data_IF_754729808040
#
_entry.id   IF_754729808040
#
_cell.length_a   1.000
_cell.length_b   1.000
_cell.length_c   1.000
_cell.angle_alpha   90.00
_cell.angle_beta   90.00
_cell.angle_gamma   90.00
#
_symmetry.space_group_name_H-M   'P 1'
#
loop_
_entity.id
_entity.type
_entity.pdbx_description
1 polymer ?
#
# COMPACT_ATOMS: atom_id res chain seq x y z
N UNK A 1 -10.32 -10.41 -16.18
CA UNK A 1 -8.76 -9.59 -14.82
C UNK A 1 -9.34 -10.35 -13.55
N UNK A 2 -7.37 -10.62 -13.57
CA UNK A 2 -7.56 -11.86 -12.35
C UNK A 2 -7.40 -11.56 -11.01
N UNK A 3 -9.08 -11.70 -10.29
CA UNK A 3 -9.61 -11.58 -8.97
C UNK A 3 -8.33 -11.87 -7.78
N UNK A 4 -7.44 -11.51 -7.53
CA UNK A 4 -7.03 -11.65 -6.21
C UNK A 4 -7.70 -11.77 -5.38
N UNK A 5 -7.41 -12.56 -4.16
CA UNK A 5 -8.37 -12.46 -2.89
C UNK A 5 -7.58 -11.53 -1.89
N UNK A 6 -6.11 -11.53 -1.80
CA UNK A 6 -5.67 -10.85 -1.10
C UNK A 6 -4.18 -10.45 -2.21
N UNK A 7 -3.39 -9.11 -1.58
CA UNK A 7 -2.26 -8.62 -2.31
C UNK A 7 -1.53 -7.98 -0.72
N UNK A 8 -0.10 -8.15 -0.71
CA UNK A 8 0.76 -7.95 -0.37
C UNK A 8 1.92 -7.44 -0.16
N UNK A 9 2.85 -6.72 0.34
CA UNK A 9 4.24 -6.82 0.22
C UNK A 9 4.70 -7.39 1.49
N UNK A 10 5.85 -7.96 1.39
CA UNK A 10 6.32 -9.04 2.06
C UNK A 10 7.99 -8.35 2.44
N UNK A 11 8.26 -8.24 4.20
CA UNK A 11 9.38 -7.76 4.84
C UNK A 11 9.95 -8.73 5.03
N UNK A 12 11.03 -8.37 5.57
CA UNK A 12 12.32 -9.33 6.12
C UNK A 12 12.93 -8.60 5.90
N UNK A 13 13.60 -8.31 7.90
CA UNK A 13 15.10 -7.74 8.38
C UNK A 13 14.71 -6.16 8.09
N UNK A 14 14.00 -6.03 7.87
CA UNK A 14 13.43 -4.24 8.21
C UNK A 14 13.68 -4.07 6.35
N UNK A 15 13.54 -4.56 5.11
CA UNK A 15 13.51 -5.10 4.19
C UNK A 15 12.13 -5.35 2.93
N UNK A 16 11.85 -4.33 2.20
CA UNK A 16 11.10 -5.62 1.19
C UNK A 16 11.80 -6.40 0.31
N UNK A 17 10.98 -7.67 0.46
CA UNK A 17 11.62 -8.73 -0.42
C UNK A 17 10.96 -9.08 -1.92
N UNK A 18 10.02 -8.94 -2.02
CA UNK A 18 8.89 -9.25 -2.59
C UNK A 18 7.32 -9.26 -2.51
N UNK A 19 6.42 -9.98 -2.85
CA UNK A 19 5.36 -9.86 -3.25
C UNK A 19 4.20 -10.61 -2.98
N UNK A 20 3.65 -11.27 -1.96
CA UNK A 20 2.13 -12.81 -2.35
C UNK A 20 1.22 -12.23 -2.57
N UNK A 21 0.60 -13.06 -3.66
CA UNK A 21 -0.64 -12.51 -3.82
C UNK A 21 -1.65 -13.90 -3.23
N UNK A 22 -2.94 -13.61 -3.05
CA UNK A 22 -3.66 -15.31 -2.50
C UNK A 22 -4.87 -14.74 -3.45
N UNK A 23 -4.63 -15.99 -4.15
CA UNK A 23 -5.97 -15.75 -5.23
C UNK A 23 -7.08 -16.68 -4.61
N UNK A 24 -6.91 -17.75 -3.48
CA UNK A 24 -8.16 -18.79 -2.90
C UNK A 24 -7.55 -19.15 -1.61
N UNK A 25 -8.14 -19.80 -0.95
CA UNK A 25 -7.65 -20.31 0.24
C UNK A 25 -6.68 -21.44 -0.12
N UNK A 26 -6.48 -22.11 -1.56
CA UNK A 26 -5.36 -23.15 -1.27
C UNK A 26 -4.07 -22.45 -2.70
N UNK A 27 -4.05 -21.41 -3.09
CA UNK A 27 -3.10 -20.58 -4.05
C UNK A 27 -2.45 -19.75 -3.51
N UNK A 28 -1.37 -20.01 -3.56
CA UNK A 28 -0.23 -18.28 -3.37
C UNK A 28 0.94 -18.11 -3.95
N UNK A 29 0.77 -16.71 -4.73
CA UNK A 29 1.79 -16.84 -5.79
C UNK A 29 2.70 -15.51 -5.19
N UNK A 30 3.85 -15.83 -5.52
CA UNK A 30 4.57 -14.88 -4.68
C UNK A 30 5.71 -14.30 -5.91
N UNK A 31 6.09 -13.06 -5.77
CA UNK A 31 6.82 -12.54 -6.58
C UNK A 31 8.10 -11.35 -6.13
N UNK A 32 9.43 -11.66 -6.44
CA UNK A 32 10.65 -10.82 -6.08
C UNK A 32 10.13 -9.76 -6.31
N UNK A 33 9.64 -9.20 -7.85
CA UNK A 33 9.76 -7.78 -8.46
C UNK A 33 8.59 -7.34 -8.53
N UNK A 34 7.02 -8.19 -8.61
CA UNK A 34 5.88 -7.41 -8.62
C UNK A 34 5.47 -8.10 -10.20
N UNK A 35 6.08 -8.29 -10.97
CA UNK A 35 5.83 -8.97 -12.38
C UNK A 35 5.80 -10.33 -12.74
N UNK A 36 6.87 -10.81 -12.06
CA UNK A 36 7.57 -12.59 -12.20
C UNK A 36 6.51 -13.39 -10.88
N UNK A 37 5.42 -14.19 -11.27
CA UNK A 37 4.87 -14.88 -10.29
C UNK A 37 5.10 -16.53 -10.19
N UNK A 38 4.85 -16.84 -9.00
CA UNK A 38 5.40 -18.59 -8.79
C UNK A 38 4.66 -18.91 -7.76
N UNK A 39 4.62 -20.27 -7.22
CA UNK A 39 4.40 -20.81 -6.25
C UNK A 39 5.70 -20.83 -5.60
N UNK A 40 6.55 -20.54 -5.80
CA UNK A 40 7.98 -20.63 -5.03
C UNK A 40 7.76 -19.65 -3.37
N UNK A 41 7.87 -20.18 -2.64
CA UNK A 41 7.56 -19.65 -1.12
C UNK A 41 8.96 -18.58 -1.12
N UNK A 42 8.61 -17.15 -0.72
CA UNK A 42 9.65 -16.31 -0.24
C UNK A 42 9.65 -16.51 1.50
N UNK A 43 10.52 -16.80 1.74
CA UNK A 43 10.72 -16.45 3.18
C UNK A 43 10.48 -14.74 3.67
N UNK A 44 9.72 -14.26 4.72
CA UNK A 44 9.74 -13.24 5.32
C UNK A 44 8.90 -12.86 6.89
N UNK A 45 9.15 -12.00 7.63
CA UNK A 45 8.76 -11.75 9.28
C UNK A 45 7.41 -10.97 8.76
N UNK A 46 6.67 -10.29 8.04
CA UNK A 46 6.07 -9.58 8.12
C UNK A 46 5.70 -9.20 6.38
N UNK A 47 4.38 -8.76 6.70
CA UNK A 47 3.61 -8.85 5.27
C UNK A 47 2.46 -7.60 5.76
N UNK A 48 2.92 -6.41 4.63
CA UNK A 48 1.72 -5.34 4.72
C UNK A 48 0.80 -5.42 3.51
N UNK A 49 -0.35 -5.11 4.16
CA UNK A 49 -1.60 -5.06 2.62
C UNK A 49 -1.47 -3.93 1.87
N UNK A 50 -2.08 -4.57 0.67
CA UNK A 50 -2.15 -4.11 -0.35
C UNK A 50 -3.32 -2.64 -0.01
N UNK A 51 -3.48 -1.41 -0.46
CA UNK A 51 -4.36 -0.65 0.41
C UNK A 51 -5.36 -0.15 -1.00
N UNK A 52 -5.19 -1.35 -2.13
CA UNK A 52 -6.26 -1.41 -3.00
C UNK A 52 -6.47 0.11 -3.65
N UNK A 53 -5.26 0.71 -3.71
CA UNK A 53 -4.92 1.93 -4.57
C UNK A 53 -3.04 1.74 -5.37
N UNK A 54 -3.06 2.85 -6.39
CA UNK A 54 -1.91 3.03 -6.77
C UNK A 54 -1.51 4.99 -7.07
N UNK A 55 -0.34 5.07 -7.09
CA UNK A 55 0.00 6.34 -7.05
C UNK A 55 0.18 6.63 -8.28
N UNK A 56 0.53 7.61 -8.85
CA UNK A 56 0.28 8.19 -10.02
C UNK A 56 1.62 7.40 -11.21
N UNK A 57 2.23 7.17 -10.38
CA UNK A 57 3.07 6.09 -11.49
C UNK A 57 3.04 4.77 -11.71
N UNK A 58 1.34 4.54 -11.55
CA UNK A 58 0.83 3.25 -11.42
C UNK A 58 1.56 2.23 -10.54
N UNK A 59 2.44 2.45 -9.21
CA UNK A 59 2.84 1.58 -8.18
C UNK A 59 2.40 1.31 -7.02
N UNK A 60 1.73 0.08 -6.99
CA UNK A 60 0.57 0.01 -5.82
C UNK A 60 1.16 0.04 -4.71
N UNK A 61 0.30 0.91 -3.84
CA UNK A 61 0.44 1.44 -2.45
C UNK A 61 0.54 0.49 -1.87
N UNK A 62 0.94 0.30 -0.26
CA UNK A 62 0.75 -1.24 1.07
C UNK A 62 0.89 -0.17 1.86
N UNK A 63 -0.11 -1.05 2.82
CA UNK A 63 0.68 -0.27 4.52
C UNK A 63 1.98 -0.38 4.39
N UNK A 64 1.99 0.90 5.68
CA UNK A 64 3.77 1.56 5.71
C UNK A 64 4.07 2.44 4.70
N UNK A 65 3.44 1.91 3.59
CA UNK A 65 4.36 3.58 2.73
C UNK A 65 3.72 4.67 3.13
N UNK A 66 5.08 5.24 2.46
CA UNK A 66 5.24 7.07 2.79
C UNK A 66 4.76 7.66 1.20
N UNK A 67 3.55 8.41 1.32
CA UNK A 67 3.58 9.02 0.01
C UNK A 67 3.26 10.57 0.39
N UNK A 68 3.53 11.14 -0.86
CA UNK A 68 3.50 12.55 -0.72
C UNK A 68 1.69 12.85 -1.21
N UNK A 69 1.11 13.54 -0.87
CA UNK A 69 0.16 13.98 -1.30
C UNK A 69 0.46 15.82 -2.18
N UNK A 70 0.15 15.91 -3.32
CA UNK A 70 -0.36 17.37 -4.00
C UNK A 70 -1.55 17.59 -4.44
N UNK A 71 -1.99 18.28 -3.14
CA UNK A 71 -3.56 18.37 -3.13
C UNK A 71 -3.54 19.72 -4.67
N UNK A 72 -4.52 19.59 -5.85
CA UNK A 72 -4.55 20.46 -6.81
C UNK A 72 -4.86 22.04 -6.72
N UNK A 73 -5.52 22.39 -5.27
CA UNK A 73 -5.71 23.56 -4.71
C UNK A 73 -4.34 24.22 -3.90
N UNK A 74 -3.44 23.35 -3.20
CA UNK A 74 -2.26 23.28 -2.69
C UNK A 74 -0.91 22.87 -3.23
N UNK A 75 -0.50 24.00 -4.37
CA UNK A 75 0.95 22.42 -4.91
C UNK A 75 2.12 22.64 -3.70
N UNK A 76 2.14 23.25 -2.88
CA UNK A 76 3.31 23.20 -2.02
C UNK A 76 2.65 23.55 -0.68
N UNK A 77 3.58 23.45 0.07
CA UNK A 77 4.40 22.42 0.67
C UNK A 77 3.43 20.95 0.43
N UNK A 78 3.98 19.39 0.20
CA UNK A 78 3.76 18.46 -0.51
C UNK A 78 3.21 18.00 1.09
N UNK A 79 1.84 17.80 1.87
CA UNK A 79 2.20 16.51 3.13
C UNK A 79 2.28 15.45 2.42
N UNK A 80 3.09 15.01 3.82
CA UNK A 80 3.41 13.27 3.64
C UNK A 80 2.73 12.66 4.75
N UNK A 81 2.49 11.30 4.16
CA UNK A 81 1.32 10.47 4.89
C UNK A 81 1.82 9.22 4.79
N UNK A 82 2.01 8.42 5.89
CA UNK A 82 1.82 6.93 5.95
C UNK A 82 0.46 6.42 5.75
N UNK A 83 0.56 5.19 4.94
CA UNK A 83 -0.63 4.82 5.04
C UNK A 83 -0.83 3.36 6.29
N UNK A 84 -1.83 3.57 6.89
CA UNK A 84 -2.06 2.80 8.12
C UNK A 84 -3.26 1.60 7.99
N UNK A 85 -2.87 0.35 7.96
CA UNK A 85 -4.40 -0.14 8.16
C UNK A 85 -4.30 -0.84 9.82
N UNK A 86 -5.85 -0.09 9.78
CA UNK A 86 -6.20 -0.66 11.40
C UNK A 86 -7.07 -1.92 11.20
N UNK A 87 -6.53 -3.01 12.14
CA UNK A 87 -6.72 -3.96 12.45
C UNK A 87 -7.96 -4.34 12.61
N UNK A 88 -8.63 -3.71 13.73
CA UNK A 88 -10.03 -3.53 14.70
C UNK A 88 -11.12 -3.41 13.29
N UNK A 89 -10.40 -2.09 12.74
CA UNK A 89 -11.86 -1.50 11.76
C UNK A 89 -11.69 -1.84 10.22
N UNK A 90 -11.00 -2.70 10.06
CA UNK A 90 -10.45 -3.23 8.70
C UNK A 90 -10.25 -2.48 7.36
N UNK A 91 -9.78 -1.45 7.62
CA UNK A 91 -9.81 -0.23 6.94
C UNK A 91 -8.56 0.74 6.45
N UNK A 92 -8.33 1.26 5.74
CA UNK A 92 -7.06 1.89 5.62
C UNK A 92 -6.90 3.93 6.31
N UNK A 93 -6.16 4.03 6.44
CA UNK A 93 -6.04 5.52 7.37
C UNK A 93 -4.64 6.11 6.44
N UNK A 94 -4.86 7.29 6.32
CA UNK A 94 -3.56 7.89 6.32
C UNK A 94 -3.01 8.75 7.16
N UNK A 95 -1.88 9.00 8.18
CA UNK A 95 -1.60 9.33 9.34
C UNK A 95 -0.38 10.28 8.73
N UNK A 96 -0.85 12.25 8.82
CA UNK A 96 0.57 13.15 8.72
C UNK A 96 1.57 12.75 9.01
N UNK A 97 2.82 12.79 8.69
CA UNK A 97 4.00 12.16 9.09
C UNK A 97 4.56 13.52 10.23
N UNK A 98 4.20 14.57 10.16
CA UNK A 98 4.04 16.28 10.97
C UNK A 98 3.00 16.67 11.85
N UNK A 99 2.29 16.11 11.77
CA UNK A 99 0.95 16.56 12.39
C UNK A 99 -0.45 15.27 12.84
N UNK A 100 -0.64 15.53 14.28
CA UNK A 100 -1.92 14.76 14.60
C UNK A 100 -3.10 14.58 13.40
N UNK A 101 -3.18 14.91 12.22
CA UNK A 101 -4.44 14.55 10.97
C UNK A 101 -3.95 12.87 10.86
N UNK A 102 -5.65 12.81 10.88
CA UNK A 102 -6.05 11.21 10.51
C UNK A 102 -6.99 10.97 9.48
N UNK A 103 -6.78 10.70 8.07
CA UNK A 103 -7.45 10.83 7.19
C UNK A 103 -8.27 9.19 6.99
N UNK A 104 -9.15 9.28 6.47
CA UNK A 104 -9.56 7.85 5.68
C UNK A 104 -9.25 7.58 4.49
N UNK A 105 -8.51 6.65 4.01
CA UNK A 105 -8.19 6.45 2.79
C UNK A 105 -9.34 6.19 1.71
N UNK A 106 -10.62 6.39 2.21
CA UNK A 106 -11.87 5.55 1.76
C UNK A 106 -12.94 6.24 2.06
N UNK A 107 -13.83 6.72 1.10
CA UNK A 107 -15.20 6.95 1.69
C UNK A 107 -16.03 6.02 0.74
N UNK A 108 -16.61 4.78 1.89
CA UNK A 108 -17.20 3.32 1.57
C UNK A 108 -16.17 2.37 0.03
N UNK A 109 -15.94 2.77 -0.97
CA UNK A 109 -15.40 1.73 -2.14
C UNK A 109 -14.57 3.09 -2.73
N UNK A 110 -14.48 4.09 -2.65
CA UNK A 110 -14.09 5.12 -3.36
C UNK A 110 -12.94 5.79 -2.86
N UNK A 111 -11.73 5.86 -2.88
CA UNK A 111 -10.51 6.83 -2.93
C UNK A 111 -11.07 7.85 -2.51
N UNK A 112 -10.68 8.91 -1.55
CA UNK A 112 -10.82 10.02 -1.06
C UNK A 112 -9.87 11.26 -2.44
N UNK A 113 -8.89 10.21 -2.26
CA UNK A 113 -8.12 11.54 -2.63
C UNK A 113 -7.59 10.74 -4.14
N UNK A 114 -7.52 11.62 -5.29
CA UNK A 114 -7.26 11.18 -6.44
C UNK A 114 -5.60 11.22 -6.71
N UNK A 115 -5.47 9.49 -7.52
CA UNK A 115 -4.19 9.03 -7.81
C UNK A 115 -2.92 9.68 -8.43
N UNK A 116 -3.81 11.13 -9.24
CA UNK A 116 -2.46 11.78 -10.10
C UNK A 116 -2.03 12.73 -8.68
N UNK A 117 -3.14 12.90 -7.78
CA UNK A 117 -2.19 13.95 -6.09
C UNK A 117 -1.31 13.48 -5.72
N UNK A 118 -1.04 11.37 -5.62
CA UNK A 118 -0.29 10.77 -4.69
C UNK A 118 1.15 10.44 -5.60
N UNK A 119 2.07 10.59 -4.56
CA UNK A 119 3.28 10.10 -5.09
C UNK A 119 4.07 9.02 -4.09
N UNK A 120 4.33 7.84 -3.88
CA UNK A 120 5.23 6.77 -3.32
C UNK A 120 6.54 7.73 -3.06
N UNK A 121 6.89 7.58 -1.72
CA UNK A 121 8.37 8.16 -1.74
C UNK A 121 9.16 6.82 -0.61
N UNK A 122 8.35 6.32 0.10
CA UNK A 122 9.04 4.94 0.54
C UNK A 122 8.73 4.13 1.45
N UNK A 123 9.28 3.38 2.09
CA UNK A 123 8.29 2.22 2.89
C UNK A 123 9.40 3.06 4.54
N UNK A 124 7.85 3.26 5.69
CA UNK A 124 8.29 3.11 6.58
C UNK A 124 8.63 1.46 7.74
N UNK A 125 9.82 1.19 8.30
CA UNK A 125 9.95 -0.13 8.47
C UNK A 125 10.45 -0.33 9.87
#
# INVERSE_FOLDING_TARGET
MNSFKQWFRLINNQKPVGFLKILDDNTQLFSKDNYAWSTQKITYEKAFHWSGIVDRNNYPLFENDIIALRLTSQPNPKKQYMIIFDETLQQFFLNDLNSDERLTLFAGKLPIINKQEITFIGVSI
#
